data_IF_621742860743
#
_entry.id   IF_621742860743
#
_cell.length_a   1.000
_cell.length_b   1.000
_cell.length_c   1.000
_cell.angle_alpha   90.00
_cell.angle_beta   90.00
_cell.angle_gamma   90.00
#
_symmetry.space_group_name_H-M   'P 1'
#
loop_
_entity.id
_entity.type
_entity.pdbx_description
1 polymer ?
#
# COMPACT_ATOMS: atom_id res chain seq x y z
N UNK A 1 -12.64 -15.53 -2.07
CA UNK A 1 -12.86 -14.57 -0.82
C UNK A 1 -14.00 -13.26 -1.05
N UNK A 2 -14.92 -13.85 -1.30
CA UNK A 2 -16.29 -13.07 -1.63
C UNK A 2 -16.87 -12.78 -0.15
N UNK A 3 -17.29 -11.91 0.59
CA UNK A 3 -17.39 -11.47 1.69
C UNK A 3 -16.59 -10.85 2.82
N UNK A 4 -15.38 -11.08 2.20
CA UNK A 4 -14.00 -10.51 3.79
C UNK A 4 -13.79 -8.65 2.94
N UNK A 5 -13.33 -8.12 3.82
CA UNK A 5 -12.51 -7.02 4.10
C UNK A 5 -11.01 -7.29 4.40
N UNK A 6 -10.37 -6.29 3.67
CA UNK A 6 -9.31 -6.50 3.72
C UNK A 6 -8.46 -4.93 3.77
N UNK A 7 -7.45 -5.21 4.60
CA UNK A 7 -6.85 -3.47 4.77
C UNK A 7 -5.57 -3.87 4.25
N UNK A 8 -4.62 -3.33 3.46
CA UNK A 8 -3.45 -3.25 2.86
C UNK A 8 -2.91 -2.17 3.24
N UNK A 9 -1.25 -2.07 3.85
CA UNK A 9 -0.75 -1.61 4.09
C UNK A 9 0.32 -1.37 3.14
N UNK A 10 0.63 -0.33 2.73
CA UNK A 10 2.20 -0.19 1.83
C UNK A 10 2.83 0.79 2.19
N UNK A 11 3.62 -0.21 3.54
CA UNK A 11 4.87 0.42 4.47
C UNK A 11 5.75 1.17 4.21
N UNK A 12 5.69 2.40 4.70
CA UNK A 12 7.07 3.23 4.00
C UNK A 12 6.90 4.31 2.60
N UNK A 13 7.46 5.31 2.82
CA UNK A 13 7.11 6.30 1.83
C UNK A 13 8.13 6.05 0.44
N UNK A 14 7.88 6.73 -0.73
CA UNK A 14 9.31 6.81 -1.26
C UNK A 14 10.64 8.06 -1.13
N UNK A 15 10.04 8.37 0.11
CA UNK A 15 10.89 9.38 0.93
C UNK A 15 12.40 9.03 1.08
N UNK A 16 13.76 9.39 0.40
CA UNK A 16 14.99 8.96 0.77
C UNK A 16 15.18 8.98 2.36
N UNK A 17 15.39 8.24 3.22
CA UNK A 17 15.30 8.03 4.79
C UNK A 17 14.08 7.48 5.54
N UNK A 18 13.32 7.56 4.57
CA UNK A 18 11.69 6.85 5.33
C UNK A 18 11.74 5.39 4.63
N UNK A 19 12.89 4.40 5.57
CA UNK A 19 13.04 3.23 5.38
C UNK A 19 13.98 2.66 4.96
N UNK A 20 13.88 1.34 4.00
CA UNK A 20 15.58 0.95 3.99
C UNK A 20 15.59 1.28 1.94
N UNK A 21 17.00 1.32 1.89
CA UNK A 21 17.60 1.04 0.41
C UNK A 21 18.51 -0.01 0.22
N UNK A 22 17.89 -0.52 -1.06
CA UNK A 22 18.76 -1.87 -1.81
C UNK A 22 20.14 -1.32 -1.92
N UNK A 23 20.42 -2.01 -2.84
CA UNK A 23 21.97 -1.89 -3.22
C UNK A 23 22.03 -1.28 -4.57
N UNK A 24 20.85 -1.35 -5.13
CA UNK A 24 20.63 -1.13 -6.48
C UNK A 24 19.58 0.28 -6.23
N UNK A 25 19.56 1.39 -4.72
CA UNK A 25 18.96 2.47 -4.86
C UNK A 25 17.09 1.79 -4.74
N UNK A 26 16.99 0.82 -4.84
CA UNK A 26 15.60 0.60 -4.78
C UNK A 26 15.09 1.11 -3.11
N UNK A 27 14.03 2.28 -3.16
CA UNK A 27 13.44 2.44 -1.86
C UNK A 27 12.16 1.20 -1.71
N UNK A 28 12.47 1.21 -0.31
CA UNK A 28 11.69 0.11 0.35
C UNK A 28 9.90 0.43 -0.04
N UNK A 29 9.45 2.13 0.61
CA UNK A 29 8.62 2.45 0.39
C UNK A 29 7.78 2.14 -1.24
N UNK A 30 8.56 2.05 -1.98
CA UNK A 30 8.14 1.71 -3.73
C UNK A 30 7.98 0.93 -3.57
N UNK A 31 9.14 -0.28 -3.33
CA UNK A 31 9.01 -1.86 -3.49
C UNK A 31 7.38 -1.90 -2.87
N UNK A 32 7.18 -2.22 -1.50
CA UNK A 32 5.78 -2.21 -0.85
C UNK A 32 4.21 -1.84 -1.83
N UNK A 33 4.69 -0.37 -2.00
CA UNK A 33 3.67 0.35 -3.03
C UNK A 33 3.13 -0.81 -3.92
N UNK A 34 4.09 -0.87 -4.75
CA UNK A 34 4.00 -2.19 -5.93
C UNK A 34 3.47 -3.21 -5.90
N UNK A 35 3.98 -3.96 -4.87
CA UNK A 35 3.53 -5.27 -4.09
C UNK A 35 2.21 -5.21 -4.05
N UNK A 36 1.63 -4.04 -2.78
CA UNK A 36 -0.26 -3.82 -2.51
C UNK A 36 -0.61 -3.41 -3.59
N UNK A 37 -0.31 -2.64 -4.53
CA UNK A 37 -1.28 -2.70 -5.98
C UNK A 37 -1.53 -3.79 -6.43
N UNK A 38 -0.40 -4.71 -6.97
CA UNK A 38 -0.75 -6.25 -7.18
C UNK A 38 -1.84 -7.41 -6.23
N UNK A 39 -1.55 -7.15 -5.06
CA UNK A 39 -2.00 -7.92 -4.14
C UNK A 39 -3.79 -7.34 -3.97
N UNK A 40 -3.78 -5.98 -4.09
CA UNK A 40 -4.87 -5.50 -3.92
C UNK A 40 -5.88 -6.30 -5.47
N UNK A 41 -5.34 -6.19 -6.29
CA UNK A 41 -5.94 -6.44 -8.08
C UNK A 41 -5.94 -7.71 -7.91
N UNK A 42 -5.11 -8.26 -6.98
CA UNK A 42 -5.25 -10.09 -7.17
C UNK A 42 -6.36 -10.52 -5.74
N UNK A 43 -6.64 -10.21 -5.07
CA UNK A 43 -7.68 -9.96 -3.82
C UNK A 43 -9.43 -9.49 -4.24
N UNK A 44 -8.97 -8.54 -5.18
CA UNK A 44 -10.54 -8.14 -5.45
C UNK A 44 -11.31 -8.41 -6.37
N UNK A 45 -9.72 -9.32 -7.44
CA UNK A 45 -10.13 -10.59 -8.50
C UNK A 45 -10.75 -11.80 -7.60
N UNK A 46 -10.57 -12.29 -6.37
CA UNK A 46 -11.16 -13.42 -5.86
C UNK A 46 -12.43 -13.03 -5.12
N UNK A 47 -12.43 -11.58 -5.25
CA UNK A 47 -14.17 -11.07 -4.60
C UNK A 47 -14.22 -10.47 -3.22
N UNK A 48 -13.11 -9.97 -2.24
CA UNK A 48 -12.38 -9.52 -2.00
C UNK A 48 -13.02 -7.95 -1.54
N UNK A 49 -13.16 -7.29 -1.01
CA UNK A 49 -13.13 -5.02 -0.90
C UNK A 49 -12.05 -4.80 -0.46
N UNK A 50 -11.33 -4.66 -0.94
CA UNK A 50 -10.01 -4.27 -0.21
C UNK A 50 -9.69 -2.49 -0.16
N UNK A 51 -8.82 -2.08 1.06
CA UNK A 51 -8.41 -0.50 1.35
C UNK A 51 -7.53 -0.82 1.37
N UNK A 52 -6.49 0.58 1.04
CA UNK A 52 -5.02 0.78 1.00
C UNK A 52 -5.00 1.84 1.97
N UNK A 53 -4.15 1.85 3.17
CA UNK A 53 -3.62 2.97 3.97
C UNK A 53 -3.04 3.98 3.16
N UNK A 54 -2.74 4.15 2.37
CA UNK A 54 -2.20 4.96 1.25
C UNK A 54 -2.12 4.48 -0.73
N UNK A 55 -2.91 5.45 -1.36
CA UNK A 55 -3.71 5.11 -2.86
C UNK A 55 -2.67 6.38 -3.21
N UNK A 56 -1.32 6.82 -3.17
CA UNK A 56 -0.82 7.82 -3.60
C UNK A 56 0.94 7.48 -3.43
N UNK A 57 1.66 7.23 -4.26
CA UNK A 57 2.70 7.16 -4.15
C UNK A 57 3.86 8.12 -2.96
N UNK A 58 3.19 9.33 -2.74
CA UNK A 58 3.35 10.94 -2.18
C UNK A 58 3.80 11.02 -1.10
N UNK A 59 2.43 10.38 -0.98
CA UNK A 59 2.44 10.91 0.79
C UNK A 59 2.35 9.25 1.42
N UNK A 60 3.55 9.35 2.10
CA UNK A 60 2.94 8.72 3.62
C UNK A 60 3.68 9.17 5.03
N UNK A 61 3.76 10.72 4.56
CA UNK A 61 3.84 11.86 6.39
C UNK A 61 2.29 12.59 6.35
N UNK A 62 1.56 11.93 7.70
CA UNK A 62 0.51 12.80 8.03
C UNK A 62 -0.90 11.66 7.40
N UNK A 63 -1.72 11.02 7.85
CA UNK A 63 -3.11 11.08 7.81
C UNK A 63 -4.23 10.94 6.63
N UNK A 64 -4.02 10.41 5.84
CA UNK A 64 -5.33 10.13 4.94
C UNK A 64 -6.13 8.91 5.25
N UNK A 65 -6.56 8.87 6.43
CA UNK A 65 -7.68 7.61 6.56
C UNK A 65 -8.87 7.98 5.27
N UNK A 66 -8.95 7.47 4.41
CA UNK A 66 -10.13 8.41 3.38
C UNK A 66 -10.74 6.75 3.14
N UNK A 67 -10.27 5.62 2.91
CA UNK A 67 -11.31 4.44 2.25
C UNK A 67 -11.66 4.07 3.54
N UNK A 68 -11.25 3.96 5.37
CA UNK A 68 -11.85 3.44 5.97
C UNK A 68 -13.04 4.09 6.87
N UNK A 69 -14.10 5.01 6.29
CA UNK A 69 -15.00 5.05 6.48
C UNK A 69 -15.71 3.99 6.28
N UNK A 70 -16.35 3.07 6.72
CA UNK A 70 -17.47 2.45 7.24
C UNK A 70 -18.76 3.05 7.79
#
# INVERSE_FOLDING_TARGET
MSGLTVAVDPGHSRQIGDGTAGPQGILEGEANFKMALRLKEKLEKLGARVFMTRACPALAAMGIYLDFLF
#
